data_IF_482162100030
#
_entry.id   IF_482162100030
#
_cell.length_a   1.000
_cell.length_b   1.000
_cell.length_c   1.000
_cell.angle_alpha   90.00
_cell.angle_beta   90.00
_cell.angle_gamma   90.00
#
_symmetry.space_group_name_H-M   'P 1'
#
loop_
_entity.id
_entity.type
_entity.pdbx_description
1 polymer ?
#
# COMPACT_ATOMS: atom_id res chain seq x y z
N UNK A 1 -4.25 -17.87 9.51
CA UNK A 1 -5.60 -17.73 10.04
C UNK A 1 -6.41 -17.69 8.47
N UNK A 2 -7.51 -18.34 8.66
CA UNK A 2 -8.27 -18.76 7.61
C UNK A 2 -9.67 -17.92 7.39
N UNK A 3 -10.16 -17.35 6.24
CA UNK A 3 -10.53 -16.42 5.53
C UNK A 3 -11.29 -16.53 4.27
N UNK A 4 -12.70 -16.79 4.49
CA UNK A 4 -13.63 -17.03 2.99
C UNK A 4 -14.23 -15.53 2.89
N UNK A 5 -14.32 -15.36 1.99
CA UNK A 5 -15.02 -14.00 0.96
C UNK A 5 -16.07 -14.62 0.34
N UNK A 6 -17.41 -14.46 0.99
CA UNK A 6 -18.49 -15.27 0.06
C UNK A 6 -18.91 -14.46 -0.81
N UNK A 7 -19.32 -14.70 -2.38
CA UNK A 7 -20.29 -14.06 -3.28
C UNK A 7 -19.92 -12.79 -3.71
N UNK A 8 -18.43 -12.48 -3.42
CA UNK A 8 -17.83 -11.81 -4.18
C UNK A 8 -18.04 -11.59 -5.25
N UNK A 9 -18.24 -10.37 -6.34
CA UNK A 9 -17.68 -10.19 -8.02
C UNK A 9 -16.62 -9.94 -7.92
N UNK A 10 -15.43 -10.90 -8.17
CA UNK A 10 -13.87 -10.83 -8.41
C UNK A 10 -14.15 -9.89 -10.22
N UNK A 11 -13.09 -8.93 -9.63
CA UNK A 11 -12.69 -8.20 -10.99
C UNK A 11 -11.10 -8.09 -10.90
N UNK A 12 -10.31 -9.10 -11.78
CA UNK A 12 -9.30 -8.84 -11.92
C UNK A 12 -8.35 -9.30 -13.30
N UNK A 13 -8.07 -7.55 -13.58
CA UNK A 13 -8.12 -7.49 -15.45
C UNK A 13 -6.37 -8.22 -15.42
N UNK A 14 -5.51 -8.37 -15.01
CA UNK A 14 -4.07 -9.37 -14.87
C UNK A 14 -4.51 -10.77 -14.82
N UNK A 15 -5.49 -11.19 -14.32
CA UNK A 15 -5.91 -13.08 -14.64
C UNK A 15 -7.33 -12.40 -15.60
N UNK A 16 -8.36 -11.59 -15.73
CA UNK A 16 -8.79 -11.64 -16.72
C UNK A 16 -9.99 -11.97 -15.97
N UNK A 17 -10.15 -12.24 -15.27
CA UNK A 17 -11.22 -12.92 -13.95
C UNK A 17 -12.63 -11.69 -13.90
N UNK A 18 -13.74 -11.80 -14.16
CA UNK A 18 -14.61 -11.37 -14.15
C UNK A 18 -15.74 -12.08 -13.47
N UNK A 19 -16.40 -12.60 -12.50
CA UNK A 19 -17.16 -13.58 -12.01
C UNK A 19 -17.13 -13.38 -10.37
N UNK A 20 -18.95 -13.75 -10.02
CA UNK A 20 -19.37 -14.00 -8.65
C UNK A 20 -18.73 -15.33 -8.17
N UNK A 21 -17.88 -15.58 -7.12
CA UNK A 21 -17.37 -16.21 -6.66
C UNK A 21 -16.71 -16.18 -5.36
N UNK A 22 -16.32 -17.10 -4.54
CA UNK A 22 -15.75 -17.27 -3.20
C UNK A 22 -14.51 -17.21 -3.65
N UNK A 23 -13.59 -15.94 -2.10
CA UNK A 23 -11.97 -16.30 -2.18
C UNK A 23 -11.96 -16.86 -1.02
N UNK A 24 -10.51 -17.88 -1.38
CA UNK A 24 -10.13 -18.57 -0.12
C UNK A 24 -8.86 -17.63 0.11
N UNK A 25 -8.58 -17.10 1.63
CA UNK A 25 -7.68 -16.68 2.40
C UNK A 25 -6.59 -17.50 3.02
N UNK A 26 -5.22 -17.49 2.94
CA UNK A 26 -4.44 -18.21 3.87
C UNK A 26 -3.40 -17.15 4.19
N UNK A 27 -2.99 -17.07 5.58
CA UNK A 27 -2.13 -16.15 5.95
C UNK A 27 -1.76 -14.97 5.26
N UNK A 28 -2.61 -14.40 4.77
CA UNK A 28 -2.72 -13.00 4.18
C UNK A 28 -2.87 -13.58 2.55
N UNK A 29 -2.72 -14.56 2.45
CA UNK A 29 -2.53 -14.39 0.82
C UNK A 29 -4.01 -15.51 0.29
N UNK A 30 -4.06 -15.06 -1.60
CA UNK A 30 -5.20 -15.58 -1.62
C UNK A 30 -4.76 -17.35 -2.11
N UNK A 31 -5.45 -18.43 -1.60
CA UNK A 31 -4.86 -19.40 -2.03
C UNK A 31 -6.17 -20.30 -3.19
N UNK A 32 -6.98 -19.41 -3.48
CA UNK A 32 -7.48 -20.21 -4.72
C UNK A 32 -9.37 -19.53 -4.51
N UNK A 33 -10.06 -19.91 -5.23
CA UNK A 33 -11.51 -19.29 -5.39
C UNK A 33 -12.36 -20.37 -6.12
N UNK A 34 -13.57 -19.86 -5.67
CA UNK A 34 -14.77 -21.07 -5.76
C UNK A 34 -14.97 -22.06 -4.79
N UNK A 35 -15.88 -23.26 -5.19
CA UNK A 35 -15.97 -23.81 -3.58
C UNK A 35 -14.67 -24.86 -3.11
N UNK A 36 -14.80 -24.93 -1.74
CA UNK A 36 -13.27 -25.09 -0.76
C UNK A 36 -14.10 -25.78 0.23
N UNK A 37 -15.04 -26.93 0.27
CA UNK A 37 -15.72 -27.33 1.54
C UNK A 37 -15.22 -27.97 2.51
N UNK A 38 -13.68 -28.09 2.67
CA UNK A 38 -12.62 -29.01 3.79
C UNK A 38 -12.55 -27.82 4.73
N UNK A 39 -12.90 -26.37 3.99
CA UNK A 39 -11.82 -25.21 4.64
C UNK A 39 -13.24 -24.43 5.65
N UNK A 40 -14.63 -24.51 4.86
CA UNK A 40 -16.10 -24.12 4.84
C UNK A 40 -16.13 -23.54 7.32
N UNK A 41 -15.75 -24.79 7.45
CA UNK A 41 -16.26 -24.95 8.95
C UNK A 41 -15.02 -24.09 10.01
N UNK A 42 -13.66 -24.14 9.72
CA UNK A 42 -12.94 -23.37 9.95
C UNK A 42 -12.66 -22.36 9.96
N UNK A 43 -12.82 -21.35 8.44
CA UNK A 43 -12.76 -20.18 8.29
C UNK A 43 -13.29 -19.23 8.93
N UNK A 44 -12.73 -18.37 9.38
CA UNK A 44 -13.74 -16.68 9.22
C UNK A 44 -14.82 -16.49 7.97
N UNK A 45 -15.71 -15.82 7.94
CA UNK A 45 -16.38 -15.86 6.89
C UNK A 45 -17.19 -14.21 7.04
N UNK A 46 -16.52 -13.67 5.37
CA UNK A 46 -17.11 -12.24 5.52
C UNK A 46 -18.11 -12.49 3.91
N UNK A 47 -19.20 -11.91 3.85
CA UNK A 47 -20.30 -11.79 3.23
C UNK A 47 -19.67 -10.37 2.29
N UNK A 48 -19.28 -10.78 0.66
CA UNK A 48 -19.29 -9.48 0.09
C UNK A 48 -20.91 -9.89 -1.37
N UNK A 49 -21.51 -10.17 -0.72
CA UNK A 49 -22.52 -10.11 -1.52
C UNK A 49 -22.84 -8.61 -2.00
N UNK A 50 -23.05 -8.16 -3.43
CA UNK A 50 -22.84 -6.66 -4.27
C UNK A 50 -21.81 -5.99 -3.91
N UNK A 51 -20.94 -6.86 -3.11
CA UNK A 51 -19.54 -6.46 -3.52
C UNK A 51 -18.49 -6.78 -4.37
N UNK A 52 -17.92 -5.81 -4.63
CA UNK A 52 -16.57 -5.85 -5.84
C UNK A 52 -15.58 -6.08 -4.98
N UNK A 53 -14.73 -7.10 -5.17
CA UNK A 53 -13.25 -7.73 -4.87
C UNK A 53 -12.51 -7.52 -6.25
N UNK A 54 -11.61 -6.62 -5.87
CA UNK A 54 -10.34 -6.02 -6.71
C UNK A 54 -9.49 -6.47 -6.39
N UNK A 55 -8.16 -5.96 -6.88
CA UNK A 55 -6.84 -5.67 -6.43
C UNK A 55 -7.08 -4.19 -5.80
N UNK A 56 -6.23 -4.08 -4.79
CA UNK A 56 -6.04 -3.00 -4.31
C UNK A 56 -5.73 -1.78 -5.28
N UNK A 57 -6.34 -0.91 -4.83
CA UNK A 57 -5.69 0.74 -5.65
C UNK A 57 -4.28 1.08 -4.99
N UNK A 58 -3.68 1.66 -6.05
CA UNK A 58 -2.09 2.08 -6.33
C UNK A 58 -2.02 3.43 -6.83
N UNK A 59 -2.03 4.49 -5.59
CA UNK A 59 -1.31 6.08 -6.04
C UNK A 59 -0.18 6.19 -5.82
N UNK A 60 0.42 6.50 -7.17
CA UNK A 60 2.06 6.60 -7.40
C UNK A 60 2.50 8.25 -7.28
N UNK A 61 1.52 9.26 -6.69
CA UNK A 61 1.92 10.31 -6.17
C UNK A 61 0.81 11.01 -5.18
N UNK A 62 1.36 10.62 -4.16
CA UNK A 62 0.85 11.11 -3.07
C UNK A 62 2.05 11.90 -2.05
N UNK A 63 1.07 13.11 -1.32
CA UNK A 63 1.81 14.27 -0.25
C UNK A 63 1.17 13.50 1.01
N UNK A 64 1.56 13.17 1.61
CA UNK A 64 1.08 12.63 3.66
C UNK A 64 2.22 13.80 4.32
N UNK A 65 3.12 14.84 3.67
CA UNK A 65 3.61 15.94 4.23
C UNK A 65 4.18 15.48 5.36
N UNK A 66 4.64 14.19 5.60
CA UNK A 66 5.30 13.86 6.97
C UNK A 66 6.63 13.49 6.37
N UNK A 67 7.60 13.68 7.35
CA UNK A 67 8.15 14.31 8.01
C UNK A 67 7.93 15.81 7.73
N UNK A 68 7.12 16.79 9.29
CA UNK A 68 7.76 18.41 8.84
C UNK A 68 6.27 19.18 8.40
N UNK A 69 5.28 18.55 8.32
CA UNK A 69 4.20 19.82 7.51
C UNK A 69 3.22 18.73 8.24
N UNK A 70 3.31 17.70 9.31
CA UNK A 70 2.02 16.73 10.14
C UNK A 70 1.21 17.65 10.28
N UNK A 71 1.34 18.73 10.54
CA UNK A 71 -0.15 19.50 10.69
C UNK A 71 -1.08 19.94 9.57
N UNK A 72 -0.55 19.64 8.16
CA UNK A 72 -1.65 19.39 6.78
C UNK A 72 -2.00 17.55 6.84
N UNK A 73 -1.02 17.05 6.81
CA UNK A 73 -1.45 15.21 6.90
C UNK A 73 -0.27 14.82 7.44
N UNK A 74 -0.35 13.60 7.94
CA UNK A 74 0.68 12.78 8.62
C UNK A 74 0.58 11.07 7.67
N UNK A 75 1.78 10.35 8.29
CA UNK A 75 1.66 8.72 7.67
C UNK A 75 0.05 8.02 8.17
N UNK A 76 0.16 8.26 9.55
CA UNK A 76 -1.27 7.58 10.11
C UNK A 76 -2.47 7.88 9.61
N UNK A 77 -2.73 9.53 9.56
CA UNK A 77 -3.70 9.74 8.87
C UNK A 77 -3.97 9.61 7.29
N UNK A 78 -2.88 10.31 6.72
CA UNK A 78 -3.14 9.35 5.17
C UNK A 78 -3.04 8.76 4.74
N UNK A 79 -2.74 7.68 5.79
CA UNK A 79 -2.28 5.49 5.07
C UNK A 79 -3.93 5.68 5.67
N UNK A 80 -4.77 6.10 6.78
CA UNK A 80 -5.74 5.25 6.89
C UNK A 80 -6.92 5.92 5.77
N UNK A 81 -7.19 7.25 5.47
CA UNK A 81 -8.00 7.81 4.65
C UNK A 81 -7.46 6.58 3.00
N UNK A 82 -6.08 6.74 2.85
CA UNK A 82 -6.06 5.70 1.26
C UNK A 82 -6.79 4.61 1.50
N UNK A 83 -6.24 3.85 2.46
CA UNK A 83 -7.45 2.48 3.12
C UNK A 83 -8.70 2.57 2.70
N UNK A 84 -9.77 4.09 3.19
CA UNK A 84 -10.95 3.82 3.46
C UNK A 84 -11.13 4.19 2.09
N UNK A 85 -10.42 4.76 1.14
CA UNK A 85 -10.78 4.75 -0.12
C UNK A 85 -10.15 3.52 -1.19
N UNK A 86 -9.90 2.59 -0.85
CA UNK A 86 -9.55 1.44 -0.88
C UNK A 86 -7.94 1.21 -2.06
N UNK A 87 -7.21 2.07 -1.42
CA UNK A 87 -5.90 2.20 -2.09
C UNK A 87 -5.34 1.09 -0.98
N UNK A 88 -4.45 0.46 -1.80
CA UNK A 88 -3.70 -0.66 -0.53
C UNK A 88 -1.94 -0.29 -0.99
N UNK A 89 -1.49 0.38 -1.53
CA UNK A 89 -0.11 1.17 -1.95
C UNK A 89 -0.28 2.29 -2.64
N UNK A 90 0.40 3.25 -1.79
CA UNK A 90 1.12 4.62 -2.07
C UNK A 90 2.27 4.79 -2.12
N UNK A 91 2.72 5.84 -3.27
CA UNK A 91 3.95 6.50 -3.19
C UNK A 91 4.61 7.97 -2.91
N UNK A 92 4.91 8.04 -1.53
CA UNK A 92 5.03 9.97 -1.32
C UNK A 92 6.05 10.26 -1.98
N UNK A 93 5.49 11.65 -2.22
CA UNK A 93 6.73 12.48 -2.81
C UNK A 93 7.64 13.03 -1.71
N UNK A 94 8.89 13.53 -2.45
CA UNK A 94 9.71 13.80 -1.79
C UNK A 94 9.91 15.03 -0.46
N UNK A 95 8.75 16.06 -1.00
CA UNK A 95 8.60 17.47 -0.80
C UNK A 95 8.08 17.24 0.84
N UNK A 96 8.70 17.11 1.72
CA UNK A 96 9.07 17.56 3.29
C UNK A 96 9.96 18.28 3.64
N UNK A 97 9.89 18.31 5.37
CA UNK A 97 10.38 18.63 6.06
C UNK A 97 11.59 18.24 7.06
N UNK A 98 12.81 17.15 6.86
CA UNK A 98 13.53 17.94 6.04
C UNK A 98 13.18 17.01 4.47
N UNK A 99 13.63 17.45 3.14
CA UNK A 99 13.59 16.92 2.06
C UNK A 99 14.25 15.84 2.02
N UNK A 100 13.35 14.23 1.45
CA UNK A 100 14.01 13.24 1.15
C UNK A 100 15.20 12.95 0.25
N UNK A 101 16.36 13.24 0.83
CA UNK A 101 17.25 13.58 -0.24
C UNK A 101 18.55 13.25 0.43
N UNK A 102 18.04 12.21 1.66
CA UNK A 102 19.19 11.20 2.29
C UNK A 102 18.96 10.31 2.61
N UNK A 103 19.44 9.21 2.66
CA UNK A 103 19.23 7.44 3.02
C UNK A 103 18.61 7.11 4.30
N UNK A 104 18.85 8.42 5.45
CA UNK A 104 18.50 8.39 6.98
C UNK A 104 16.95 9.01 6.94
N UNK A 105 16.63 9.66 6.09
CA UNK A 105 15.33 10.61 6.10
C UNK A 105 14.09 9.08 5.14
N UNK A 106 14.41 8.39 4.66
CA UNK A 106 14.03 7.25 3.91
C UNK A 106 13.54 6.55 4.70
N UNK A 107 14.71 5.80 5.40
CA UNK A 107 14.75 4.82 6.64
C UNK A 107 13.85 5.46 7.30
N UNK A 108 13.80 6.23 8.22
CA UNK A 108 12.92 6.79 9.28
C UNK A 108 11.30 6.40 8.76
N UNK A 109 11.01 7.51 7.42
CA UNK A 109 9.84 7.33 6.95
C UNK A 109 9.03 5.65 6.70
N UNK A 110 10.32 5.05 6.52
CA UNK A 110 9.54 3.40 6.30
C UNK A 110 9.83 2.59 7.09
N UNK A 111 10.55 2.97 8.09
CA UNK A 111 10.09 2.53 9.85
C UNK A 111 9.64 2.54 9.78
N UNK A 112 8.43 3.76 10.06
CA UNK A 112 7.33 4.63 10.79
C UNK A 112 5.99 3.75 10.12
N UNK A 113 6.55 3.84 8.88
CA UNK A 113 4.82 3.12 8.10
C UNK A 113 5.13 1.48 7.97
N UNK A 114 5.16 1.06 8.39
CA UNK A 114 5.53 -0.57 8.68
C UNK A 114 4.43 -1.18 9.72
N UNK A 115 3.53 -0.54 10.04
CA UNK A 115 2.54 -0.80 10.81
C UNK A 115 1.36 -0.17 10.80
N UNK A 116 1.43 0.76 9.27
CA UNK A 116 0.67 1.16 9.11
C UNK A 116 -0.31 0.31 8.10
N UNK A 117 -2.17 0.66 7.71
CA UNK A 117 -2.81 -0.38 7.18
C UNK A 117 -2.73 -0.87 5.57
N UNK A 118 -1.97 -0.13 4.93
CA UNK A 118 -1.31 0.03 3.51
C UNK A 118 -0.11 0.38 3.45
N UNK A 119 0.73 -0.30 2.56
CA UNK A 119 1.99 -0.25 1.70
C UNK A 119 2.36 1.61 1.45
N UNK A 120 3.03 1.94 2.59
CA UNK A 120 3.71 3.40 1.75
C UNK A 120 5.34 2.97 1.52
N UNK A 121 5.41 3.53 -0.21
CA UNK A 121 6.68 3.99 -0.54
C UNK A 121 6.92 4.92 -0.45
N UNK A 122 8.23 5.38 -0.61
CA UNK A 122 9.21 6.49 -0.85
C UNK A 122 9.83 6.76 -1.85
N UNK A 123 9.69 7.75 -2.70
CA UNK A 123 10.88 8.18 -3.47
C UNK A 123 11.61 9.46 -3.05
N UNK A 124 13.09 9.64 -3.51
CA UNK A 124 14.16 10.64 -3.44
C UNK A 124 13.77 11.93 -3.82
N UNK A 125 14.51 12.52 -3.29
CA UNK A 125 14.84 13.97 -4.69
C UNK A 125 15.60 13.08 -5.67
N UNK A 126 15.94 14.14 -6.56
CA UNK A 126 16.79 14.01 -7.46
C UNK A 126 17.64 15.19 -7.03
N UNK A 127 17.64 16.28 -6.64
CA UNK A 127 18.68 16.74 -6.35
C UNK A 127 19.02 17.32 -4.59
N UNK A 128 19.93 17.05 -4.12
CA UNK A 128 20.11 17.97 -2.83
C UNK A 128 19.23 18.96 -2.41
N UNK A 129 18.46 19.52 -1.32
CA UNK A 129 17.61 20.54 -0.95
C UNK A 129 16.68 21.35 -2.60
N UNK A 130 16.55 20.36 -3.20
CA UNK A 130 15.69 20.28 -4.60
C UNK A 130 16.04 21.75 -5.55
N UNK A 131 17.64 22.11 -5.07
CA UNK A 131 18.13 23.10 -5.76
C UNK A 131 18.23 23.27 -7.17
N UNK A 132 18.58 21.85 -7.67
CA UNK A 132 18.85 21.14 -8.70
C UNK A 132 20.30 21.86 -9.00
N UNK A 133 21.50 21.21 -8.54
CA UNK A 133 22.66 21.75 -8.62
C UNK A 133 23.39 20.87 -8.17
N UNK A 134 23.43 19.64 -7.35
CA UNK A 134 23.82 18.24 -6.86
C UNK A 134 22.91 17.49 -6.81
N UNK A 135 23.10 16.00 -7.51
CA UNK A 135 22.57 15.10 -7.50
C UNK A 135 22.32 14.56 -6.27
N UNK A 136 21.78 13.67 -5.76
CA UNK A 136 21.81 12.80 -4.68
C UNK A 136 22.23 11.28 -5.01
N UNK A 137 22.53 10.62 -3.86
CA UNK A 137 23.52 9.41 -4.75
C UNK A 137 22.39 8.35 -4.78
N UNK A 138 22.07 8.46 -5.68
CA UNK A 138 20.84 7.36 -6.23
C UNK A 138 20.91 5.68 -5.77
N UNK A 139 22.16 5.21 -5.96
CA UNK A 139 22.64 3.83 -5.14
C UNK A 139 22.13 3.91 -3.80
N UNK A 140 22.98 4.88 -3.21
CA UNK A 140 22.64 4.74 -1.32
C UNK A 140 20.99 5.37 -1.04
N UNK A 141 19.77 5.73 -2.10
CA UNK A 141 18.63 5.94 -1.63
C UNK A 141 17.79 4.74 -2.11
N UNK A 142 17.97 4.08 -3.31
CA UNK A 142 17.81 2.37 -3.45
C UNK A 142 17.85 1.86 -2.47
N UNK A 143 19.32 1.56 -1.89
CA UNK A 143 19.89 0.79 -0.88
C UNK A 143 18.95 1.06 0.47
N UNK A 144 18.61 2.24 0.98
CA UNK A 144 18.09 2.78 1.86
C UNK A 144 16.03 2.34 1.34
N UNK A 145 15.78 1.98 0.54
CA UNK A 145 14.30 1.89 0.36
C UNK A 145 13.48 2.77 -0.58
N UNK A 146 14.25 3.87 -1.07
CA UNK A 146 13.59 4.72 -2.23
C UNK A 146 13.03 4.01 -3.53
N UNK A 147 11.87 4.37 -4.41
CA UNK A 147 11.54 3.08 -5.33
C UNK A 147 11.54 4.49 -6.21
#
# INVERSE_FOLDING_TARGET
MKLVIKNGHVMDPASGRDEVTDIWVEDKRIIGFGEHPEWEEDAEKLNADGCIAAPGLVDVHVHFRDPGFTYKEDLETGSRAAAAGGFTTVVCMANTKPIVDTPEVIQDILKRAENLPIHVKQVSAVSKGFEGKELVDFQAMVDAGAC
#
